data_IF_535663134838
#
_entry.id   IF_535663134838
#
_cell.length_a   1.000
_cell.length_b   1.000
_cell.length_c   1.000
_cell.angle_alpha   90.00
_cell.angle_beta   90.00
_cell.angle_gamma   90.00
#
_symmetry.space_group_name_H-M   'P 1'
#
loop_
_entity.id
_entity.type
_entity.pdbx_description
1 polymer ?
#
# COMPACT_ATOMS: atom_id res chain seq x y z
N UNK A 1 -2.91 5.76 -68.99
CA UNK A 1 -1.28 5.13 -69.00
C UNK A 1 -1.94 4.42 -67.57
N UNK A 2 -2.46 3.02 -66.86
CA UNK A 2 -2.14 2.76 -65.98
C UNK A 2 -1.37 1.17 -66.23
N UNK A 3 -0.27 1.40 -66.01
CA UNK A 3 0.55 0.17 -66.21
C UNK A 3 -0.25 -0.87 -65.11
N UNK A 4 -0.06 -2.01 -65.63
CA UNK A 4 -1.09 -3.48 -64.80
C UNK A 4 0.33 -3.84 -63.82
N UNK A 5 0.49 -3.96 -62.40
CA UNK A 5 1.35 -4.56 -62.02
C UNK A 5 1.29 -5.83 -62.19
N UNK A 6 2.50 -6.74 -62.52
CA UNK A 6 2.21 -8.60 -62.34
C UNK A 6 2.60 -8.42 -61.45
N UNK A 7 1.91 -8.68 -60.23
CA UNK A 7 1.79 -9.53 -58.86
C UNK A 7 2.57 -10.82 -59.01
N UNK A 8 3.62 -11.02 -58.29
CA UNK A 8 4.09 -12.63 -58.72
C UNK A 8 3.75 -13.17 -57.78
N UNK A 9 2.59 -14.78 -58.17
CA UNK A 9 2.35 -15.03 -57.33
C UNK A 9 3.17 -15.86 -56.55
N UNK A 10 4.58 -16.11 -56.81
CA UNK A 10 5.24 -16.82 -55.91
C UNK A 10 5.46 -16.10 -54.66
N UNK A 11 5.87 -14.43 -54.73
CA UNK A 11 5.90 -13.94 -53.86
C UNK A 11 4.68 -13.32 -53.21
N UNK A 12 3.80 -13.17 -53.34
CA UNK A 12 2.56 -13.26 -52.60
C UNK A 12 1.97 -14.68 -52.12
N UNK A 13 3.09 -15.97 -51.95
CA UNK A 13 2.86 -17.46 -51.58
C UNK A 13 3.56 -16.85 -50.43
N UNK A 14 4.87 -16.83 -50.87
CA UNK A 14 5.58 -16.83 -49.51
C UNK A 14 5.46 -15.65 -48.38
N UNK A 15 5.10 -14.02 -48.74
CA UNK A 15 4.14 -13.73 -47.86
C UNK A 15 3.02 -13.96 -47.17
N UNK A 16 2.23 -14.75 -47.46
CA UNK A 16 1.37 -15.91 -46.81
C UNK A 16 2.00 -16.74 -45.95
N UNK A 17 2.47 -17.74 -46.80
CA UNK A 17 3.03 -18.54 -45.52
C UNK A 17 3.89 -17.84 -44.29
N UNK A 18 4.23 -16.67 -44.43
CA UNK A 18 5.41 -15.58 -43.63
C UNK A 18 4.51 -15.50 -42.12
N UNK A 19 3.22 -14.73 -42.94
CA UNK A 19 2.24 -14.33 -41.84
C UNK A 19 1.57 -15.42 -41.46
N UNK A 20 1.33 -16.37 -42.16
CA UNK A 20 0.97 -18.00 -41.00
C UNK A 20 1.53 -18.32 -40.31
N UNK A 21 3.28 -18.61 -40.50
CA UNK A 21 4.38 -18.69 -39.24
C UNK A 21 4.05 -17.64 -38.21
N UNK A 22 4.73 -16.05 -38.62
CA UNK A 22 4.13 -15.41 -37.60
C UNK A 22 2.70 -15.35 -36.47
N UNK A 23 1.43 -15.72 -36.58
CA UNK A 23 -0.02 -16.30 -36.39
C UNK A 23 0.40 -17.69 -36.14
N UNK A 24 1.14 -18.60 -36.59
CA UNK A 24 1.74 -19.97 -35.61
C UNK A 24 2.16 -19.26 -34.27
N UNK A 25 3.49 -18.98 -34.34
CA UNK A 25 4.14 -18.23 -33.44
C UNK A 25 3.70 -17.84 -32.30
N UNK A 26 2.78 -16.49 -32.50
CA UNK A 26 2.09 -15.63 -32.16
C UNK A 26 1.32 -16.52 -31.20
N UNK A 27 0.18 -17.33 -31.29
CA UNK A 27 -1.05 -18.26 -30.80
C UNK A 27 -0.08 -19.32 -29.96
N UNK A 28 1.30 -19.90 -30.13
CA UNK A 28 1.98 -20.96 -29.27
C UNK A 28 2.28 -20.37 -28.47
N UNK A 29 2.83 -18.95 -28.42
CA UNK A 29 3.10 -18.08 -26.95
C UNK A 29 2.22 -17.70 -26.14
N UNK A 30 1.10 -16.99 -26.80
CA UNK A 30 -0.24 -17.06 -26.57
C UNK A 30 -0.84 -18.08 -25.33
N UNK A 31 -0.74 -19.45 -26.28
CA UNK A 31 -1.20 -20.26 -25.52
C UNK A 31 -0.29 -20.90 -24.28
N UNK A 32 1.10 -20.90 -24.48
CA UNK A 32 2.45 -20.82 -23.27
C UNK A 32 2.18 -20.32 -22.04
N UNK A 33 1.73 -18.46 -22.52
CA UNK A 33 1.31 -17.59 -21.56
C UNK A 33 -0.01 -18.01 -20.18
N UNK A 34 -1.46 -18.70 -21.46
CA UNK A 34 -2.09 -18.91 -20.34
C UNK A 34 -2.13 -19.90 -19.99
N UNK A 35 -1.16 -20.71 -20.70
CA UNK A 35 -1.05 -22.17 -19.50
C UNK A 35 0.00 -22.09 -18.49
N UNK A 36 0.96 -21.12 -18.51
CA UNK A 36 1.57 -20.80 -16.80
C UNK A 36 0.56 -19.76 -15.90
N UNK A 37 0.06 -18.88 -16.46
CA UNK A 37 -0.93 -18.28 -15.53
C UNK A 37 -1.95 -19.53 -14.98
N UNK A 38 -2.79 -20.44 -15.74
CA UNK A 38 -3.30 -20.68 -15.00
C UNK A 38 -2.59 -22.28 -14.13
N UNK A 39 -1.63 -22.40 -14.73
CA UNK A 39 -0.65 -23.30 -13.02
C UNK A 39 0.23 -22.71 -12.01
N UNK A 40 -0.06 -21.30 -12.25
CA UNK A 40 0.13 -20.10 -11.32
C UNK A 40 -0.98 -20.20 -10.32
N UNK A 41 -1.80 -19.74 -11.00
CA UNK A 41 -3.80 -19.67 -10.27
C UNK A 41 -3.54 -20.68 -9.51
N UNK A 42 -3.61 -21.91 -9.43
CA UNK A 42 -3.73 -23.35 -9.58
C UNK A 42 -3.05 -23.43 -7.90
N UNK A 43 -1.51 -23.13 -8.10
CA UNK A 43 -0.40 -23.24 -7.18
C UNK A 43 -1.01 -22.13 -5.92
N UNK A 44 -1.15 -20.75 -6.50
CA UNK A 44 -1.42 -19.94 -5.52
C UNK A 44 -2.84 -20.30 -4.63
N UNK A 45 -3.89 -20.87 -5.43
CA UNK A 45 -5.02 -21.58 -4.94
C UNK A 45 -5.24 -22.53 -3.62
N UNK A 46 -3.67 -23.21 -3.98
CA UNK A 46 -3.42 -24.17 -3.13
C UNK A 46 -2.58 -23.72 -1.80
N UNK A 47 -1.57 -22.64 -2.00
CA UNK A 47 -1.00 -22.20 -1.43
C UNK A 47 -1.87 -21.08 0.33
N UNK A 48 -2.64 -20.35 -0.86
CA UNK A 48 -3.47 -19.18 -0.42
C UNK A 48 -5.28 -19.75 -0.57
N UNK A 49 -5.68 -20.96 0.53
CA UNK A 49 -7.09 -21.33 0.16
C UNK A 49 -8.11 -19.86 0.49
N UNK A 50 -7.33 -19.02 1.64
CA UNK A 50 -8.88 -18.28 2.13
C UNK A 50 -8.28 -17.41 0.98
N UNK A 51 -7.92 -17.15 -0.19
CA UNK A 51 -7.88 -16.03 -1.30
C UNK A 51 -8.22 -16.99 -2.23
N UNK A 52 -8.91 -17.86 -2.18
CA UNK A 52 -9.25 -18.66 -3.70
C UNK A 52 -10.36 -17.85 -4.35
N UNK A 53 -11.08 -17.39 -3.58
CA UNK A 53 -12.41 -16.31 -4.60
C UNK A 53 -12.00 -15.45 -4.69
N UNK A 54 -11.11 -14.28 -4.04
CA UNK A 54 -10.21 -13.09 -5.36
C UNK A 54 -9.43 -13.35 -5.91
N UNK A 55 -8.74 -14.64 -5.94
CA UNK A 55 -7.97 -15.21 -6.97
C UNK A 55 -8.77 -14.80 -8.13
N UNK A 56 -9.55 -16.16 -7.98
CA UNK A 56 -10.75 -15.91 -9.11
C UNK A 56 -11.22 -14.71 -9.75
N UNK A 57 -11.72 -13.82 -9.13
CA UNK A 57 -11.85 -12.95 -9.49
C UNK A 57 -11.29 -11.77 -10.06
N UNK A 58 -9.95 -11.58 -9.76
CA UNK A 58 -8.58 -10.64 -10.00
C UNK A 58 -8.25 -11.60 -11.04
N UNK A 59 -8.66 -12.94 -11.38
CA UNK A 59 -7.83 -13.53 -12.60
C UNK A 59 -8.77 -13.05 -14.09
N UNK A 60 -9.89 -12.79 -13.60
CA UNK A 60 -11.01 -12.21 -14.56
C UNK A 60 -10.29 -11.11 -15.41
N UNK A 61 -9.86 -9.96 -14.53
CA UNK A 61 -9.86 -8.63 -14.59
C UNK A 61 -8.97 -8.06 -16.01
N UNK A 62 -8.53 -7.35 -16.23
CA UNK A 62 -7.80 -6.72 -16.95
C UNK A 62 -6.70 -6.48 -16.56
N UNK A 63 -5.26 -5.96 -17.06
CA UNK A 63 -4.43 -5.46 -16.81
C UNK A 63 -4.44 -3.98 -16.12
N UNK A 64 -5.58 -3.46 -16.53
CA UNK A 64 -5.67 -2.18 -16.05
C UNK A 64 -6.76 -2.02 -15.01
N UNK A 65 -7.55 -3.00 -14.67
CA UNK A 65 -8.21 -2.97 -13.32
C UNK A 65 -7.29 -3.45 -12.35
N UNK A 66 -6.47 -4.76 -12.77
CA UNK A 66 -5.47 -4.62 -11.81
C UNK A 66 -4.64 -4.16 -10.80
N UNK A 67 -4.18 -3.10 -11.98
CA UNK A 67 -3.28 -1.75 -11.90
C UNK A 67 -3.90 -0.98 -10.79
N UNK A 68 -5.29 -0.68 -10.52
CA UNK A 68 -5.98 0.55 -10.13
C UNK A 68 -5.97 -0.22 -8.36
N UNK A 69 -6.61 -1.90 -8.78
CA UNK A 69 -6.22 -2.24 -6.95
C UNK A 69 -5.17 -1.98 -6.52
N UNK A 70 -3.91 -1.54 -7.35
CA UNK A 70 -2.39 -1.73 -6.84
C UNK A 70 -2.54 -0.17 -6.31
N UNK A 71 -2.82 1.09 -6.44
CA UNK A 71 -3.08 2.61 -6.39
C UNK A 71 -3.80 3.02 -5.17
N UNK A 72 -3.14 3.90 -4.37
CA UNK A 72 -3.27 4.84 -3.58
C UNK A 72 -2.61 6.14 -3.80
N UNK A 73 -3.84 7.16 -3.74
CA UNK A 73 -3.51 8.68 -4.09
C UNK A 73 -3.91 9.39 -3.55
N UNK A 74 -3.18 10.80 -3.48
CA UNK A 74 -4.00 12.02 -3.07
C UNK A 74 -4.82 12.70 -3.58
N UNK A 75 -5.57 13.60 -3.11
CA UNK A 75 -6.75 14.05 -3.78
C UNK A 75 -6.73 15.45 -3.77
N UNK A 76 -6.79 17.03 -4.63
CA UNK A 76 -6.74 18.18 -4.14
C UNK A 76 -8.27 18.58 -3.32
N UNK A 77 -9.07 17.52 -3.67
CA UNK A 77 -10.76 18.00 -3.39
C UNK A 77 -11.12 18.47 -1.57
N UNK A 78 -11.54 19.27 -0.81
CA UNK A 78 -12.25 19.38 -0.31
C UNK A 78 -13.77 18.96 -0.22
N UNK A 79 -14.17 18.87 -1.52
CA UNK A 79 -15.61 18.62 -1.95
C UNK A 79 -15.21 17.72 -3.44
N UNK A 80 -15.56 16.99 -3.06
CA UNK A 80 -15.63 15.83 -4.80
C UNK A 80 -15.92 16.14 -5.78
N UNK A 81 -14.99 16.53 -6.91
CA UNK A 81 -15.33 17.44 -8.18
C UNK A 81 -15.51 15.90 -9.25
N UNK A 82 -16.15 16.51 -10.26
CA UNK A 82 -16.51 15.58 -11.16
C UNK A 82 -15.23 15.22 -11.75
N UNK A 83 -13.96 15.54 -12.26
CA UNK A 83 -12.86 15.41 -12.61
C UNK A 83 -12.23 14.80 -11.68
N UNK A 84 -12.34 14.51 -10.37
CA UNK A 84 -11.45 13.58 -9.10
C UNK A 84 -12.26 11.94 -9.69
N UNK A 85 -13.81 12.24 -9.69
CA UNK A 85 -14.30 11.13 -9.89
C UNK A 85 -14.37 10.33 -11.13
N UNK A 86 -14.01 10.95 -12.26
CA UNK A 86 -13.48 10.79 -13.28
C UNK A 86 -12.76 9.67 -13.19
N UNK A 87 -11.44 10.66 -12.82
CA UNK A 87 -9.86 9.99 -13.07
C UNK A 87 -9.64 8.95 -11.83
N UNK A 88 -10.55 8.53 -10.69
CA UNK A 88 -10.10 7.62 -9.98
C UNK A 88 -11.26 6.22 -10.34
N UNK A 89 -12.47 6.43 -11.26
CA UNK A 89 -13.00 5.68 -11.75
C UNK A 89 -12.47 4.83 -12.91
N UNK A 90 -11.46 5.75 -13.93
CA UNK A 90 -11.48 5.03 -15.03
C UNK A 90 -10.30 4.75 -15.05
N UNK A 91 -9.04 5.09 -14.02
CA UNK A 91 -8.20 3.61 -13.51
C UNK A 91 -8.58 2.62 -12.46
N UNK A 92 -9.68 2.49 -12.19
CA UNK A 92 -10.39 1.59 -11.03
C UNK A 92 -9.12 1.72 -9.89
N UNK A 93 -9.10 3.18 -8.68
CA UNK A 93 -8.09 3.29 -7.97
C UNK A 93 -9.13 3.02 -6.95
N UNK A 94 -8.23 1.73 -5.87
CA UNK A 94 -8.66 1.30 -4.87
C UNK A 94 -8.65 1.79 -3.80
N UNK A 95 -7.44 3.48 -3.62
CA UNK A 95 -7.36 3.91 -2.43
C UNK A 95 -7.45 5.03 -2.32
N UNK A 96 -7.52 6.31 -1.42
CA UNK A 96 -7.41 7.81 -1.50
C UNK A 96 -6.71 7.81 -0.17
N UNK A 97 -5.32 8.93 -0.17
CA UNK A 97 -4.82 9.45 1.32
C UNK A 97 -5.92 10.47 1.28
N UNK A 98 -5.90 11.24 2.36
CA UNK A 98 -6.40 12.32 2.96
C UNK A 98 -5.39 13.23 3.86
N UNK A 99 -5.01 14.67 3.69
CA UNK A 99 -4.06 15.29 4.11
C UNK A 99 -5.57 16.54 5.13
N UNK A 100 -4.46 17.06 5.49
CA UNK A 100 -5.49 18.31 6.24
C UNK A 100 -5.84 19.86 5.41
N UNK A 101 -5.16 19.55 3.88
CA UNK A 101 -5.84 20.79 3.40
C UNK A 101 -7.38 20.05 2.55
N UNK A 102 -7.26 18.50 2.74
CA UNK A 102 -8.88 18.35 2.33
C UNK A 102 -10.26 18.88 3.22
N UNK A 103 -9.45 18.99 4.27
CA UNK A 103 -10.28 18.89 5.63
C UNK A 103 -10.71 20.17 6.30
N UNK A 104 -12.03 20.40 5.91
CA UNK A 104 -12.50 21.96 6.91
C UNK A 104 -13.09 21.34 7.81
N UNK A 105 -14.17 20.56 8.15
CA UNK A 105 -14.42 20.49 9.44
C UNK A 105 -15.35 19.21 9.19
N UNK A 106 -15.61 18.68 10.20
CA UNK A 106 -16.63 17.60 10.82
C UNK A 106 -17.52 16.95 9.68
N UNK A 107 -18.48 17.86 9.29
CA UNK A 107 -19.63 17.91 8.53
C UNK A 107 -18.87 17.74 7.07
N UNK A 108 -18.35 18.46 6.56
CA UNK A 108 -17.46 18.55 5.28
C UNK A 108 -16.43 17.32 5.22
N UNK A 109 -16.30 16.97 5.89
CA UNK A 109 -15.03 15.33 6.08
C UNK A 109 -16.36 14.05 5.68
N UNK A 110 -17.21 14.02 6.24
CA UNK A 110 -17.89 12.86 6.54
C UNK A 110 -18.83 12.99 5.18
N UNK A 111 -19.07 13.77 4.41
CA UNK A 111 -19.35 14.33 3.01
C UNK A 111 -18.37 14.04 1.91
N UNK A 112 -17.19 14.45 2.18
CA UNK A 112 -16.11 14.03 1.30
C UNK A 112 -16.05 12.21 0.93
N UNK A 113 -15.89 11.47 2.35
CA UNK A 113 -15.65 10.34 2.33
C UNK A 113 -16.35 9.72 1.88
N UNK A 114 -18.05 10.39 1.85
CA UNK A 114 -19.33 9.31 1.73
C UNK A 114 -18.83 9.79 -0.23
N UNK A 115 -18.60 10.59 -0.20
CA UNK A 115 -19.23 10.66 -2.27
C UNK A 115 -18.15 10.04 -2.42
N UNK A 116 -16.49 9.71 -2.20
CA UNK A 116 -15.82 9.07 -2.49
C UNK A 116 -16.42 7.71 -2.88
N UNK A 117 -17.38 6.91 -1.91
CA UNK A 117 -17.98 5.60 -1.80
C UNK A 117 -18.74 5.74 -2.97
N UNK A 118 -19.78 6.47 -2.60
CA UNK A 118 -20.93 6.92 -3.26
C UNK A 118 -20.30 6.62 -4.95
N UNK A 119 -19.83 7.48 -5.22
CA UNK A 119 -19.94 8.10 -6.86
C UNK A 119 -18.53 7.32 -7.38
N UNK A 120 -17.60 6.80 -6.11
CA UNK A 120 -16.30 6.07 -7.48
C UNK A 120 -15.92 4.38 -6.53
N UNK A 121 -16.33 4.46 -5.53
CA UNK A 121 -16.32 2.63 -5.70
C UNK A 121 -16.47 2.56 -3.97
N UNK A 122 -18.15 1.55 -3.25
CA UNK A 122 -18.11 1.47 -2.30
C UNK A 122 -17.46 1.14 -1.35
N UNK A 123 -16.06 0.37 -1.15
CA UNK A 123 -15.18 -0.25 -0.74
C UNK A 123 -13.89 0.44 -0.92
N UNK A 124 -13.84 1.34 -1.32
CA UNK A 124 -12.88 2.36 -1.21
C UNK A 124 -12.19 2.43 0.29
N UNK A 125 -10.80 2.54 -0.21
CA UNK A 125 -10.00 2.13 0.89
C UNK A 125 -9.56 3.85 1.38
N UNK A 126 -10.02 4.66 2.11
CA UNK A 126 -9.34 6.02 2.46
C UNK A 126 -8.81 6.10 3.92
N UNK A 127 -8.01 6.50 3.37
CA UNK A 127 -6.66 6.88 4.54
C UNK A 127 -6.21 7.98 5.19
N UNK A 128 -5.16 7.93 6.24
CA UNK A 128 -5.16 9.05 6.83
C UNK A 128 -3.75 9.07 7.75
N UNK A 129 -2.57 10.14 7.64
CA UNK A 129 -1.39 9.88 9.08
C UNK A 129 -2.05 10.89 10.07
N UNK A 130 -2.93 10.09 11.02
CA UNK A 130 -3.65 10.16 12.26
C UNK A 130 -2.52 9.46 13.63
N UNK A 131 -1.74 9.82 13.34
CA UNK A 131 -0.75 9.27 14.69
C UNK A 131 -0.72 9.57 15.84
N UNK A 132 -1.50 11.77 16.04
CA UNK A 132 -1.07 11.87 17.11
C UNK A 132 0.18 12.46 17.74
N UNK A 133 -0.27 13.96 18.44
CA UNK A 133 0.66 14.77 18.85
C UNK A 133 1.19 15.41 17.63
N UNK A 134 2.62 15.64 16.69
CA UNK A 134 3.35 16.40 15.74
C UNK A 134 2.51 15.40 14.40
N UNK A 135 2.05 14.74 14.13
CA UNK A 135 1.38 14.15 12.85
C UNK A 135 -0.36 14.10 13.41
N UNK A 136 -0.40 14.97 13.00
CA UNK A 136 -2.32 15.37 13.02
C UNK A 136 -2.44 15.90 12.00
N UNK A 137 -3.93 15.21 11.24
CA UNK A 137 -4.64 15.76 10.35
C UNK A 137 -5.69 16.65 10.54
N UNK A 138 -6.56 16.02 11.74
CA UNK A 138 -7.99 16.64 12.10
C UNK A 138 -7.75 17.04 13.19
N UNK A 139 -8.37 19.03 13.21
CA UNK A 139 -7.81 19.41 14.17
C UNK A 139 -8.98 19.44 15.12
N UNK A 140 -9.91 18.86 14.77
CA UNK A 140 -11.21 18.63 15.82
C UNK A 140 -10.82 17.49 16.43
N UNK A 141 -10.54 16.58 16.19
CA UNK A 141 -10.19 15.11 17.00
C UNK A 141 -9.64 15.17 18.08
N UNK A 142 -10.96 15.16 19.13
CA UNK A 142 -10.74 15.05 20.42
C UNK A 142 -9.58 14.88 21.18
N UNK A 143 -8.65 13.87 20.70
CA UNK A 143 -7.57 13.48 21.55
C UNK A 143 -6.32 13.35 20.34
N UNK A 144 -6.30 14.30 19.37
CA UNK A 144 -4.90 15.13 18.68
C UNK A 144 -3.72 15.14 19.15
N UNK A 145 -4.00 15.73 20.69
CA UNK A 145 -2.69 16.39 21.18
C UNK A 145 -1.86 14.64 21.86
N UNK A 146 -2.55 13.36 21.91
CA UNK A 146 -2.25 12.65 22.52
C UNK A 146 -0.95 11.61 21.81
N UNK A 147 0.37 11.97 21.79
CA UNK A 147 1.73 11.46 21.05
C UNK A 147 1.91 10.47 21.03
N UNK A 148 1.97 9.24 20.28
CA UNK A 148 2.67 8.18 20.83
C UNK A 148 3.41 7.92 21.41
N UNK A 149 4.22 9.05 21.97
CA UNK A 149 5.65 9.01 22.69
C UNK A 149 4.98 9.16 24.15
N UNK A 150 3.48 9.99 24.51
CA UNK A 150 3.18 9.96 25.63
C UNK A 150 2.83 8.50 25.89
N UNK A 151 2.17 8.13 24.99
CA UNK A 151 1.48 6.61 25.30
C UNK A 151 2.63 5.52 25.80
N UNK A 152 3.74 5.71 24.98
CA UNK A 152 4.82 4.90 25.62
C UNK A 152 5.48 5.16 27.14
N UNK A 153 5.47 6.69 26.96
CA UNK A 153 5.85 7.13 28.58
C UNK A 153 4.64 6.48 29.64
N UNK A 154 3.39 5.99 29.19
CA UNK A 154 2.58 5.98 29.96
C UNK A 154 2.77 4.37 31.35
N UNK A 155 3.36 3.62 30.02
CA UNK A 155 3.89 1.96 29.92
C UNK A 155 2.95 1.25 30.44
N UNK A 156 1.54 1.70 30.07
CA UNK A 156 0.29 1.14 29.91
C UNK A 156 -0.30 0.37 28.46
N UNK A 157 0.10 -1.27 28.28
CA UNK A 157 -0.69 -1.17 27.37
C UNK A 157 -2.69 -1.53 27.09
N UNK A 158 -2.90 -1.02 27.96
CA UNK A 158 -4.46 -0.90 28.13
C UNK A 158 -4.72 0.58 28.16
N UNK A 159 -3.69 1.87 28.50
CA UNK A 159 -3.56 3.18 27.73
C UNK A 159 -3.32 3.01 26.57
N UNK A 160 -2.29 2.33 25.89
CA UNK A 160 -2.17 2.07 24.38
C UNK A 160 -3.42 1.74 23.32
N UNK A 161 -4.05 0.69 24.51
CA UNK A 161 -5.48 -0.09 23.86
C UNK A 161 -6.38 0.80 23.52
N UNK A 162 -7.03 1.62 25.10
CA UNK A 162 -7.76 2.41 24.31
C UNK A 162 -7.92 3.77 23.95
N UNK A 163 -6.78 4.31 23.59
CA UNK A 163 -6.51 5.60 23.00
C UNK A 163 -6.36 5.29 21.33
N UNK A 164 -6.38 4.12 21.17
CA UNK A 164 -6.10 3.45 19.69
C UNK A 164 -7.65 3.39 19.45
N UNK A 165 -8.06 2.37 20.09
CA UNK A 165 -9.47 2.00 19.85
C UNK A 165 -10.77 3.33 19.68
N UNK A 166 -10.49 4.47 20.47
CA UNK A 166 -11.23 5.67 20.57
C UNK A 166 -11.19 6.58 19.16
N UNK A 167 -9.67 6.44 18.83
CA UNK A 167 -8.89 7.02 17.87
C UNK A 167 -9.84 6.11 16.51
N UNK A 168 -9.68 5.45 16.37
CA UNK A 168 -10.13 4.10 15.54
C UNK A 168 -11.95 4.67 15.10
N UNK A 169 -12.65 4.32 16.25
CA UNK A 169 -14.08 4.70 16.15
C UNK A 169 -14.48 6.17 15.65
N UNK A 170 -13.45 7.02 16.36
CA UNK A 170 -13.27 8.59 16.01
C UNK A 170 -13.26 8.78 14.00
N UNK A 171 -12.37 7.80 13.91
CA UNK A 171 -12.13 8.11 12.48
C UNK A 171 -13.31 7.21 11.56
N UNK A 172 -13.51 5.92 12.03
CA UNK A 172 -14.71 5.39 11.37
C UNK A 172 -16.20 6.21 10.87
N UNK A 173 -16.37 6.89 11.75
CA UNK A 173 -17.10 7.86 12.04
C UNK A 173 -17.17 9.22 10.97
N UNK A 174 -16.04 9.24 10.53
CA UNK A 174 -15.79 10.19 9.45
C UNK A 174 -16.02 9.55 8.05
N UNK A 175 -16.11 8.15 8.17
CA UNK A 175 -15.51 7.43 7.07
C UNK A 175 -13.96 7.38 6.45
N UNK A 176 -13.38 7.33 7.63
CA UNK A 176 -11.94 6.81 7.47
C UNK A 176 -11.60 5.57 7.92
N UNK A 177 -11.36 4.36 6.53
CA UNK A 177 -10.95 3.16 7.27
C UNK A 177 -9.55 2.40 7.04
N UNK A 178 -8.38 3.37 6.89
CA UNK A 178 -6.92 2.98 6.78
C UNK A 178 -6.61 4.28 7.74
N UNK A 179 -5.94 3.68 9.18
CA UNK A 179 -4.95 4.52 9.32
C UNK A 179 -3.49 4.07 9.15
N UNK A 180 -2.77 4.99 8.86
CA UNK A 180 -1.29 5.02 8.57
C UNK A 180 -0.49 4.75 9.80
N UNK A 181 -0.58 3.62 10.58
CA UNK A 181 0.08 3.44 11.58
C UNK A 181 -0.59 2.48 12.47
N UNK A 182 -0.09 2.04 13.58
CA UNK A 182 0.85 2.21 14.27
C UNK A 182 2.79 2.73 13.97
N UNK A 183 3.67 3.66 14.09
CA UNK A 183 4.56 3.42 14.21
C UNK A 183 5.58 2.11 14.70
N UNK A 184 6.20 1.67 14.46
CA UNK A 184 7.55 -0.04 14.72
C UNK A 184 8.40 1.31 15.30
N UNK A 185 8.96 1.83 14.89
CA UNK A 185 10.39 2.82 14.58
C UNK A 185 10.69 2.50 16.01
N UNK A 186 12.69 2.81 16.05
CA UNK A 186 12.91 2.94 17.65
C UNK A 186 14.02 3.76 17.52
N UNK A 187 13.79 4.50 17.77
CA UNK A 187 14.73 5.89 17.58
C UNK A 187 15.76 5.79 18.53
N UNK A 188 16.82 6.40 17.73
CA UNK A 188 18.21 5.26 18.31
C UNK A 188 18.81 6.23 19.97
N UNK A 189 18.33 7.64 20.01
CA UNK A 189 18.39 8.71 21.33
C UNK A 189 16.79 9.50 21.02
N UNK A 190 17.11 10.34 21.47
CA UNK A 190 16.30 11.60 22.04
C UNK A 190 16.59 12.75 21.25
N UNK A 191 17.01 13.01 20.55
CA UNK A 191 17.78 13.76 19.45
C UNK A 191 17.04 13.64 17.93
N UNK A 192 16.56 12.24 17.70
CA UNK A 192 16.05 11.65 16.33
C UNK A 192 14.76 12.49 16.29
N UNK A 193 14.54 12.65 15.69
CA UNK A 193 13.35 13.49 14.72
C UNK A 193 11.76 12.52 14.97
N UNK A 194 12.56 11.40 15.05
CA UNK A 194 10.82 10.03 15.19
C UNK A 194 10.74 10.13 16.72
N UNK A 195 11.35 11.15 17.74
CA UNK A 195 11.26 10.51 18.94
C UNK A 195 9.97 10.68 19.77
N UNK A 196 9.40 11.68 19.21
CA UNK A 196 8.08 12.26 19.91
C UNK A 196 6.85 11.38 19.35
N UNK A 197 7.24 10.59 17.91
CA UNK A 197 6.07 9.94 16.79
C UNK A 197 6.59 8.22 17.13
N UNK A 198 7.36 8.03 18.07
CA UNK A 198 7.79 6.91 18.25
C UNK A 198 6.90 6.59 20.47
N UNK A 199 6.64 5.30 19.57
CA UNK A 199 6.11 5.01 21.49
C UNK A 199 7.58 5.17 23.09
N UNK A 200 8.97 4.72 22.31
CA UNK A 200 9.88 4.60 23.56
C UNK A 200 11.18 4.62 22.29
N UNK A 201 12.49 4.49 23.15
CA UNK A 201 13.87 3.99 22.23
C UNK A 201 14.02 2.69 22.42
N UNK A 202 13.26 1.99 23.55
CA UNK A 202 13.31 0.41 23.63
C UNK A 202 12.20 -0.26 23.00
N UNK A 203 13.12 -1.38 22.12
CA UNK A 203 12.27 -2.14 21.77
C UNK A 203 10.99 -3.02 22.20
N UNK A 204 11.54 -3.20 23.58
CA UNK A 204 10.18 -4.39 24.42
C UNK A 204 8.96 -3.19 24.64
N UNK A 205 9.31 -1.77 24.72
CA UNK A 205 8.28 -0.61 24.81
C UNK A 205 7.50 -0.61 23.59
N UNK A 206 7.91 -0.73 22.88
CA UNK A 206 7.41 -0.11 21.54
C UNK A 206 6.34 -1.78 20.69
N UNK A 207 7.65 -2.66 21.43
CA UNK A 207 6.53 -3.95 20.43
C UNK A 207 5.18 -3.90 21.45
N UNK A 208 5.07 -3.81 22.88
CA UNK A 208 4.10 -3.86 23.80
C UNK A 208 2.97 -2.40 23.04
N UNK A 209 3.04 -1.65 22.76
CA UNK A 209 2.62 -0.22 22.12
C UNK A 209 2.00 -1.14 21.07
N UNK A 210 2.70 -1.17 20.30
CA UNK A 210 2.47 -1.69 18.71
C UNK A 210 1.07 -2.59 18.55
N UNK A 211 1.92 -3.71 19.57
CA UNK A 211 0.77 -4.72 18.93
C UNK A 211 -0.79 -4.38 20.07
N UNK A 212 -0.73 -3.48 21.05
CA UNK A 212 -1.80 -3.59 21.90
C UNK A 212 -2.98 -2.37 21.02
N UNK A 213 -1.99 -1.43 20.12
CA UNK A 213 -2.88 -0.81 18.75
C UNK A 213 -3.26 -1.12 17.83
N UNK A 214 -2.45 -2.26 17.32
CA UNK A 214 -3.31 -2.98 16.08
C UNK A 214 -3.95 -3.67 16.64
N UNK A 215 -4.08 -4.64 17.82
CA UNK A 215 -5.08 -4.93 18.17
C UNK A 215 -7.01 -3.91 18.84
N UNK A 216 -6.81 -2.94 19.07
CA UNK A 216 -7.64 -1.83 19.17
C UNK A 216 -7.68 -1.29 17.79
N UNK A 217 -7.39 -1.56 16.60
CA UNK A 217 -7.51 -0.68 15.45
C UNK A 217 -8.30 -2.11 14.91
N UNK A 218 -7.93 -3.41 15.13
CA UNK A 218 -8.80 -4.36 14.27
C UNK A 218 -10.05 -4.59 15.62
N UNK A 219 -9.94 -4.82 16.15
CA UNK A 219 -11.34 -4.58 17.38
C UNK A 219 -12.43 -3.50 16.94
N UNK A 220 -11.83 -2.41 16.50
CA UNK A 220 -12.45 -1.42 15.97
C UNK A 220 -13.12 -1.30 14.92
N UNK A 221 -12.51 -1.93 13.86
CA UNK A 221 -12.42 -2.53 12.64
C UNK A 221 -11.91 -1.39 11.64
N UNK A 222 -10.98 -0.99 11.54
CA UNK A 222 -9.90 0.43 10.86
C UNK A 222 -8.41 -0.49 10.72
N UNK A 223 -8.69 -0.55 9.00
CA UNK A 223 -7.10 -1.12 8.33
C UNK A 223 -5.81 -0.56 9.24
N UNK A 224 -4.97 -1.33 10.02
CA UNK A 224 -3.86 -0.66 10.19
C UNK A 224 -2.61 -0.83 10.07
N UNK A 225 -2.19 -0.33 9.66
CA UNK A 225 -0.71 0.22 8.72
C UNK A 225 0.96 0.23 9.37
N UNK A 226 1.11 -0.95 9.80
CA UNK A 226 2.79 -0.98 10.58
C UNK A 226 3.89 -0.46 9.42
N UNK A 227 4.38 1.01 10.29
CA UNK A 227 5.46 1.92 9.50
C UNK A 227 6.75 2.23 10.25
N UNK A 228 7.49 2.71 10.28
CA UNK A 228 7.98 2.64 8.43
C UNK A 228 8.35 1.55 8.38
N UNK A 229 8.64 0.19 7.64
CA UNK A 229 9.72 -0.88 7.33
C UNK A 229 10.71 -0.25 6.65
N UNK A 230 12.00 -1.14 6.62
CA UNK A 230 12.53 -1.98 7.40
C UNK A 230 12.90 -0.97 9.00
N UNK A 231 12.20 -0.08 9.71
CA UNK A 231 13.00 0.52 10.36
C UNK A 231 13.30 2.06 10.27
N UNK A 232 12.89 2.72 10.66
CA UNK A 232 13.41 4.94 10.10
C UNK A 232 14.60 5.20 11.44
N UNK A 233 14.05 4.14 12.73
CA UNK A 233 14.74 4.81 14.18
C UNK A 233 16.56 5.27 13.97
N UNK A 234 17.17 4.59 13.24
CA UNK A 234 18.61 4.24 13.14
C UNK A 234 19.25 5.36 12.00
N UNK A 235 18.14 6.10 11.79
CA UNK A 235 18.91 6.69 10.59
C UNK A 235 18.97 8.37 11.08
N UNK A 236 19.79 9.00 10.41
CA UNK A 236 20.20 10.58 10.66
C UNK A 236 20.40 11.47 9.89
N UNK A 237 19.18 11.09 8.83
CA UNK A 237 19.00 11.82 7.90
C UNK A 237 17.39 12.39 7.74
N UNK A 238 17.50 13.29 7.98
CA UNK A 238 16.55 14.63 7.33
C UNK A 238 16.31 14.85 6.26
N UNK A 239 16.83 14.71 5.01
CA UNK A 239 17.37 15.49 3.51
C UNK A 239 16.48 14.86 2.77
N UNK A 240 15.87 16.16 1.98
CA UNK A 240 14.83 15.72 1.06
C UNK A 240 15.72 15.53 -0.79
N UNK A 241 16.81 15.34 -0.47
CA UNK A 241 18.01 15.36 -1.78
C UNK A 241 18.62 14.07 -1.40
N UNK A 242 18.62 13.02 -0.44
CA UNK A 242 18.94 11.73 -0.69
C UNK A 242 18.50 10.36 0.43
N UNK A 243 18.25 9.34 -0.26
CA UNK A 243 16.97 8.74 0.55
C UNK A 243 18.23 7.98 1.74
N UNK A 244 17.65 8.08 3.15
CA UNK A 244 18.56 7.34 4.15
C UNK A 244 18.91 5.71 4.17
N UNK A 245 19.71 5.86 4.95
CA UNK A 245 20.85 4.78 4.99
C UNK A 245 20.51 3.95 6.29
N UNK A 246 20.67 2.31 5.72
CA UNK A 246 20.74 1.73 7.13
C UNK A 246 21.34 0.76 6.37
N UNK A 247 22.41 0.40 7.32
CA UNK A 247 23.70 -0.71 6.47
C UNK A 247 23.67 -1.85 7.73
N UNK A 248 22.31 -2.66 7.50
CA UNK A 248 22.52 -3.99 8.22
C UNK A 248 21.93 -5.17 7.79
N UNK A 249 22.37 -6.08 8.09
CA UNK A 249 21.90 -7.63 7.34
C UNK A 249 20.75 -7.50 8.14
N UNK A 250 19.63 -8.74 7.37
CA UNK A 250 18.65 -9.29 7.55
C UNK A 250 18.48 -10.00 9.21
N UNK A 251 19.48 -10.64 9.38
CA UNK A 251 19.85 -10.91 10.80
C UNK A 251 20.16 -9.52 12.00
N UNK A 252 20.68 -8.75 11.76
CA UNK A 252 20.89 -7.40 12.73
C UNK A 252 19.43 -7.02 12.98
N UNK A 253 18.66 -6.38 11.45
CA UNK A 253 17.24 -6.23 11.69
C UNK A 253 15.96 -7.09 12.25
N UNK A 254 16.47 -8.05 12.17
CA UNK A 254 15.49 -9.20 12.77
C UNK A 254 15.55 -9.48 14.75
N UNK A 255 17.11 -9.08 14.47
CA UNK A 255 17.22 -8.87 16.12
C UNK A 255 17.26 -7.64 16.90
N UNK A 256 16.34 -6.73 16.51
CA UNK A 256 16.16 -5.31 16.68
C UNK A 256 14.89 -4.28 15.86
N UNK A 257 15.41 -4.03 14.64
CA UNK A 257 14.36 -2.87 14.14
C UNK A 257 12.91 -3.83 14.02
N UNK A 258 12.96 -5.39 13.37
CA UNK A 258 11.68 -5.59 12.97
C UNK A 258 10.97 -6.10 14.50
N UNK A 259 11.24 -6.23 15.59
CA UNK A 259 11.10 -6.76 16.71
C UNK A 259 9.53 -6.60 16.60
N UNK A 260 9.28 -4.94 16.84
CA UNK A 260 7.52 -4.15 17.13
C UNK A 260 7.53 -4.84 15.95
N UNK A 261 7.73 -4.44 14.26
CA UNK A 261 6.49 -5.00 13.54
C UNK A 261 6.01 -6.78 12.99
N UNK A 262 7.28 -7.62 13.78
CA UNK A 262 6.53 -8.99 14.21
C UNK A 262 5.33 -8.78 15.32
N UNK A 263 5.62 -8.14 16.51
CA UNK A 263 4.69 -7.81 17.29
C UNK A 263 3.10 -7.40 16.79
N UNK A 264 2.91 -6.81 15.66
CA UNK A 264 1.92 -6.27 14.95
C UNK A 264 1.70 -7.10 14.07
N UNK A 265 2.25 -7.96 13.09
CA UNK A 265 1.88 -8.87 12.38
C UNK A 265 1.27 -9.98 13.35
N UNK A 266 1.74 -10.53 14.21
CA UNK A 266 1.05 -11.58 15.07
C UNK A 266 -0.28 -11.44 15.77
N UNK A 267 -0.51 -10.42 15.73
CA UNK A 267 -1.94 -9.38 16.26
C UNK A 267 -3.35 -9.07 14.92
N UNK A 268 -2.21 -9.44 13.59
CA UNK A 268 -2.74 -9.28 12.38
C UNK A 268 -3.28 -8.17 12.13
N UNK A 269 -2.11 -7.45 11.69
CA UNK A 269 -1.91 -6.06 11.09
C UNK A 269 -1.97 -6.53 9.79
N UNK A 270 -2.98 -5.48 9.11
CA UNK A 270 -3.62 -5.92 7.97
C UNK A 270 -2.57 -5.30 6.56
N UNK A 271 -1.84 -4.13 6.68
CA UNK A 271 -0.94 -3.63 5.80
C UNK A 271 0.58 -2.97 6.47
N UNK A 272 1.73 -3.57 5.60
CA UNK A 272 3.05 -2.74 6.10
C UNK A 272 3.39 -2.16 5.21
N UNK A 273 4.12 -0.70 5.75
CA UNK A 273 4.51 0.42 4.75
C UNK A 273 5.69 0.54 5.02
N UNK A 274 6.41 0.39 3.56
CA UNK A 274 8.16 -0.10 3.63
C UNK A 274 8.27 1.75 2.75
N UNK A 275 9.29 2.11 3.73
CA UNK A 275 9.98 3.28 3.53
C UNK A 275 11.13 3.51 2.46
N UNK A 276 11.61 4.36 1.90
CA UNK A 276 12.55 4.67 1.25
C UNK A 276 14.09 4.51 1.25
N UNK A 277 14.30 3.34 2.10
CA UNK A 277 15.55 3.50 3.11
C UNK A 277 16.02 2.33 2.71
N UNK A 278 17.68 3.11 1.68
CA UNK A 278 18.72 2.38 1.03
C UNK A 278 19.24 0.75 2.24
N UNK A 279 19.76 0.04 1.64
CA UNK A 279 20.61 -1.16 2.76
C UNK A 279 21.13 -2.08 1.59
N UNK A 280 22.47 -1.71 1.65
CA UNK A 280 23.15 -2.41 0.60
C UNK A 280 23.51 -3.86 0.90
N UNK A 281 23.24 -4.67 2.08
CA UNK A 281 23.34 -5.58 2.83
C UNK A 281 22.35 -6.46 2.18
N UNK A 282 20.78 -5.75 1.82
CA UNK A 282 20.01 -6.63 1.06
C UNK A 282 19.32 -6.49 -0.11
N UNK A 283 19.16 -4.81 -0.70
CA UNK A 283 19.77 -4.62 -1.94
C UNK A 283 20.75 -2.87 -1.87
N UNK A 284 21.74 -3.37 -2.70
CA UNK A 284 22.58 -1.66 -3.36
C UNK A 284 21.87 -1.31 -4.13
N UNK A 285 21.05 -2.04 -4.73
CA UNK A 285 20.38 -0.95 -6.46
C UNK A 285 19.08 -0.30 -5.86
N UNK A 286 18.08 -0.52 -4.84
CA UNK A 286 16.85 -0.38 -4.76
C UNK A 286 16.87 0.06 -3.12
N UNK A 287 16.15 1.35 -2.89
CA UNK A 287 15.39 1.24 -1.93
C UNK A 287 14.30 0.43 -1.13
N UNK A 288 13.83 -0.21 0.12
CA UNK A 288 13.08 -0.76 0.49
C UNK A 288 12.27 -0.77 -0.14
N UNK A 289 11.29 0.19 -0.17
CA UNK A 289 9.37 0.35 -0.69
C UNK A 289 9.87 0.05 -2.06
N UNK A 290 10.96 -0.44 -2.79
CA UNK A 290 11.13 -0.45 -4.32
C UNK A 290 11.72 -1.94 -4.86
N UNK A 291 12.32 -2.39 -3.58
CA UNK A 291 12.78 -3.84 -3.70
C UNK A 291 11.94 -5.04 -3.17
N UNK A 292 11.37 -6.02 -4.31
CA UNK A 292 10.98 -7.15 -4.03
C UNK A 292 11.66 -8.02 -2.51
N UNK A 293 12.86 -7.77 -2.48
CA UNK A 293 13.52 -8.53 -1.27
C UNK A 293 12.88 -8.41 -0.02
N UNK A 294 12.43 -6.83 0.48
CA UNK A 294 12.18 -6.71 1.63
C UNK A 294 10.39 -7.24 1.56
N UNK A 295 9.56 -7.12 0.66
CA UNK A 295 8.42 -8.22 0.62
C UNK A 295 8.51 -9.68 0.79
N UNK A 296 9.68 -10.08 0.49
CA UNK A 296 10.02 -11.87 0.64
C UNK A 296 10.34 -11.80 2.29
N UNK A 297 10.93 -10.90 2.87
CA UNK A 297 11.74 -10.83 3.87
C UNK A 297 9.98 -10.62 4.76
N UNK A 298 9.62 -9.87 4.77
CA UNK A 298 8.10 -9.63 5.62
C UNK A 298 6.95 -11.37 5.20
N UNK A 299 7.31 -11.79 4.18
CA UNK A 299 6.86 -12.87 4.05
C UNK A 299 7.36 -13.98 4.76
N UNK A 300 8.28 -14.15 4.50
CA UNK A 300 9.41 -15.74 4.72
C UNK A 300 9.90 -15.59 6.33
N UNK A 301 10.39 -14.11 6.40
CA UNK A 301 10.98 -14.26 8.33
C UNK A 301 10.28 -13.76 8.81
N UNK A 302 9.10 -13.00 8.60
CA UNK A 302 8.01 -12.25 9.64
C UNK A 302 6.46 -13.10 9.26
N UNK A 303 6.59 -13.73 8.19
CA UNK A 303 4.99 -14.32 8.02
C UNK A 303 3.90 -13.65 7.71
N UNK A 304 4.07 -12.40 7.33
CA UNK A 304 3.16 -11.00 6.85
C UNK A 304 2.79 -11.91 5.49
N UNK A 305 1.41 -11.80 5.60
CA UNK A 305 0.68 -12.39 4.30
C UNK A 305 -0.55 -11.65 4.09
N UNK A 306 -0.32 -10.18 4.51
CA UNK A 306 -1.00 -9.17 4.35
C UNK A 306 -0.41 -8.36 3.37
N UNK A 307 -0.77 -7.18 3.22
CA UNK A 307 -0.58 -5.80 1.56
C UNK A 307 0.40 -5.18 2.46
N UNK A 308 1.10 -5.12 1.18
CA UNK A 308 2.11 -4.16 1.28
C UNK A 308 2.16 -2.84 0.28
N UNK A 309 2.14 -2.07 1.05
CA UNK A 309 2.13 -0.40 0.52
C UNK A 309 4.09 0.05 1.04
N UNK A 310 3.49 1.10 -0.38
CA UNK A 310 5.04 2.02 -0.41
C UNK A 310 4.82 3.27 0.98
N UNK A 311 5.58 3.79 0.94
CA UNK A 311 5.57 5.21 1.65
C UNK A 311 5.93 5.72 0.33
N UNK A 312 5.23 7.78 0.29
CA UNK A 312 5.00 8.35 -0.79
C UNK A 312 6.00 8.25 -1.89
N UNK A 313 5.49 7.36 -2.86
CA UNK A 313 6.33 7.64 -4.08
C UNK A 313 6.91 9.28 -4.45
N UNK A 314 6.06 9.99 -4.44
CA UNK A 314 6.80 11.78 -4.46
C UNK A 314 7.52 12.15 -3.76
N UNK A 315 8.15 11.37 -2.23
CA UNK A 315 9.50 11.66 -2.13
C UNK A 315 10.40 11.41 -2.45
N UNK A 316 10.20 10.63 -3.41
CA UNK A 316 11.55 9.97 -4.56
C UNK A 316 11.92 10.89 -5.35
N UNK A 317 11.15 11.71 -5.88
CA UNK A 317 11.75 13.03 -6.76
C UNK A 317 11.60 12.41 -8.39
N UNK A 318 11.43 11.26 -8.13
CA UNK A 318 11.68 10.13 -9.49
C UNK A 318 10.92 8.99 -9.93
N UNK A 319 9.82 9.36 -10.04
CA UNK A 319 8.67 8.24 -10.05
C UNK A 319 8.71 8.54 -11.72
N UNK A 320 9.23 7.07 -12.20
CA UNK A 320 8.93 6.50 -13.47
C UNK A 320 8.77 5.24 -13.08
N UNK A 321 8.66 4.78 -11.78
CA UNK A 321 8.65 2.72 -11.80
C UNK A 321 8.01 2.79 -10.74
N UNK A 322 6.71 2.12 -10.10
CA UNK A 322 6.09 1.56 -9.21
C UNK A 322 6.23 0.41 -8.61
N UNK A 323 5.77 -0.43 -8.36
CA UNK A 323 6.07 -1.58 -7.57
C UNK A 323 4.64 -2.82 -7.79
N UNK A 324 4.95 -3.90 -8.47
CA UNK A 324 3.72 -4.71 -8.60
C UNK A 324 3.29 -5.58 -7.64
N UNK A 325 4.02 -5.81 -6.28
CA UNK A 325 3.87 -6.72 -5.63
C UNK A 325 3.09 -5.63 -4.00
N UNK A 326 2.55 -4.52 -4.34
CA UNK A 326 1.63 -3.97 -3.29
C UNK A 326 1.48 -2.31 -3.79
N UNK A 327 0.81 -2.02 -2.99
CA UNK A 327 -0.20 -0.37 -3.22
C UNK A 327 0.88 0.61 -3.40
N UNK A 328 1.06 1.19 -4.54
CA UNK A 328 2.12 2.08 -4.43
C UNK A 328 0.99 3.78 -4.12
N UNK A 329 1.71 4.18 -3.04
CA UNK A 329 0.91 5.09 -2.09
C UNK A 329 1.57 6.40 -3.32
N UNK A 330 0.98 7.52 -3.27
CA UNK A 330 1.22 8.73 -3.96
C UNK A 330 0.40 9.92 -3.30
N UNK A 331 1.05 10.99 -2.96
CA UNK A 331 0.07 11.80 -2.55
C UNK A 331 -0.43 12.99 -2.99
N UNK A 332 -0.36 12.78 -4.63
CA UNK A 332 -0.64 14.06 -5.54
C UNK A 332 -1.62 12.79 -6.66
N UNK A 333 -3.20 13.53 -6.92
CA UNK A 333 -3.47 13.24 -8.40
C UNK A 333 -2.40 13.64 -9.51
N UNK A 334 -2.12 12.89 -9.75
CA UNK A 334 -1.28 13.41 -11.31
C UNK A 334 -2.38 12.85 -12.65
N UNK A 335 -2.44 14.02 -13.33
CA UNK A 335 -3.10 13.95 -13.98
C UNK A 335 -2.69 12.72 -15.19
N UNK A 336 -1.62 12.20 -15.31
CA UNK A 336 -1.29 11.31 -15.96
C UNK A 336 -0.82 10.11 -15.12
N UNK A 337 -1.89 9.72 -13.85
CA UNK A 337 -1.67 8.88 -13.20
C UNK A 337 -2.16 7.36 -14.06
N UNK A 338 -2.22 7.63 -15.06
CA UNK A 338 -2.38 6.37 -15.70
C UNK A 338 -1.02 5.79 -16.90
N UNK A 339 -0.36 6.89 -16.76
CA UNK A 339 0.50 6.65 -17.95
C UNK A 339 2.03 6.26 -16.75
N UNK A 340 1.91 6.72 -15.66
CA UNK A 340 2.96 6.62 -14.41
C UNK A 340 3.46 4.87 -14.07
N UNK A 341 2.42 4.31 -14.33
CA UNK A 341 1.72 2.80 -13.84
C UNK A 341 1.86 1.86 -15.11
N UNK A 342 1.50 2.53 -16.25
CA UNK A 342 1.02 2.17 -17.60
C UNK A 342 2.01 0.82 -17.46
N UNK A 343 3.32 0.21 -17.01
CA UNK A 343 4.02 -1.01 -17.54
C UNK A 343 4.07 -1.83 -15.72
N UNK A 344 3.32 -0.95 -14.95
CA UNK A 344 3.05 -2.32 -13.83
C UNK A 344 2.38 -3.47 -14.31
N UNK A 345 3.05 -4.56 -14.35
CA UNK A 345 2.14 -6.34 -14.28
C UNK A 345 1.56 -6.51 -12.98
N UNK A 346 0.78 -6.01 -12.46
CA UNK A 346 0.23 -6.25 -11.20
C UNK A 346 0.24 -7.96 -10.90
N UNK A 347 0.98 -7.96 -9.71
CA UNK A 347 0.81 -9.23 -9.28
C UNK A 347 -0.76 -9.48 -9.12
N UNK A 348 -1.04 -10.73 -9.01
CA UNK A 348 -2.54 -11.39 -8.72
C UNK A 348 -2.34 -12.12 -7.20
N UNK A 349 -1.91 -12.47 -6.84
CA UNK A 349 -1.98 -12.65 -5.06
C UNK A 349 -2.14 -11.17 -4.38
N UNK A 350 -0.87 -10.01 -5.25
CA UNK A 350 -1.26 -9.36 -4.10
C UNK A 350 -2.33 -8.18 -4.56
N UNK A 351 -2.80 -8.19 -5.87
CA UNK A 351 -4.64 -7.73 -6.21
C UNK A 351 -5.31 -8.46 -5.08
N UNK A 352 -5.30 -9.63 -4.78
CA UNK A 352 -6.14 -10.51 -4.08
C UNK A 352 -6.06 -10.42 -2.78
N UNK A 353 -4.87 -9.97 -2.26
CA UNK A 353 -4.77 -9.50 -1.03
C UNK A 353 -5.60 -8.15 -0.33
N UNK A 354 -5.20 -7.32 -1.62
CA UNK A 354 -6.16 -5.67 -1.49
C UNK A 354 -7.49 -6.12 -1.85
N UNK A 355 -8.35 -6.81 -2.70
CA UNK A 355 -9.57 -7.14 -3.10
C UNK A 355 -10.18 -7.47 -1.58
N UNK A 356 -9.61 -8.63 -1.08
CA UNK A 356 -10.38 -9.27 0.21
C UNK A 356 -10.10 -7.94 1.06
N UNK A 357 -9.25 -7.41 1.30
CA UNK A 357 -8.97 -6.43 2.55
C UNK A 357 -10.12 -5.37 2.30
N UNK A 358 -10.74 -4.77 1.42
CA UNK A 358 -11.28 -3.90 0.94
C UNK A 358 -12.75 -4.25 1.15
N UNK A 359 -12.69 -5.65 0.70
CA UNK A 359 -14.12 -6.12 0.66
C UNK A 359 -14.68 -6.52 2.16
N UNK A 360 -14.16 -6.82 2.86
CA UNK A 360 -14.38 -7.34 4.35
C UNK A 360 -14.04 -6.39 4.75
N UNK A 361 -13.59 -5.19 4.77
CA UNK A 361 -13.48 -3.69 5.39
C UNK A 361 -14.88 -3.22 5.31
N UNK A 362 -15.68 -3.68 4.54
CA UNK A 362 -16.87 -2.44 4.59
C UNK A 362 -17.61 -1.96 5.68
N UNK A 363 -17.83 -0.84 5.91
CA UNK A 363 -17.99 0.25 7.03
C UNK A 363 -19.68 -0.02 6.96
N UNK A 364 -20.70 -0.51 6.04
CA UNK A 364 -22.11 -0.52 6.22
C UNK A 364 -22.38 -1.92 6.61
N UNK A 365 -21.55 -2.71 7.10
CA UNK A 365 -21.80 -3.76 7.50
C UNK A 365 -21.86 -3.74 9.09
N UNK A 366 -21.04 -2.85 9.74
CA UNK A 366 -20.70 -2.66 10.92
C UNK A 366 -21.30 -1.17 12.18
N UNK A 367 -22.37 -0.96 11.28
CA UNK A 367 -23.49 -0.37 11.97
C UNK A 367 -25.16 -1.13 12.43
#
# INVERSE_FOLDING_TARGET
MFKTVKINKKIVKAVLYFIIILFIVYACKTTSNILNEKIYIKQLKEKYPDLSYYIDEVSKMSKKERRGLLLMVGIKDKVLSEETIKTLKDNNIMGVILFDYNIKDEQQLKQLTSDLRKYVNSNMLISIDQEGGEVNRIDFDPIKDISPKYIGDSNSIEYAYNIAYKKSKFLLDLGINVILGPLCDIPSDTNSYLYNRSFSTNADIVSEMVSNTVKAQRDAGIISVLKHFPGHGDTIVNSHDDFPIIDKTTNELLSSEFIPFKSGIEVGAEMVLVSHIKNKYIDSELPASMSRKYADILENELEFNGVVITDDLAMTGSIDKGIDFGINLISNIYENVEYMFKDIDADILSCARVLKMASENILSSRT
#
